data_IF_288949075536
#
_entry.id   IF_288949075536
#
_cell.length_a   1.000
_cell.length_b   1.000
_cell.length_c   1.000
_cell.angle_alpha   90.00
_cell.angle_beta   90.00
_cell.angle_gamma   90.00
#
_symmetry.space_group_name_H-M   'P 1'
#
loop_
_entity.id
_entity.type
_entity.pdbx_description
1 polymer ?
#
# COMPACT_ATOMS: atom_id res chain seq x y z
N UNK A 1 -15.47 -25.22 5.89
CA UNK A 1 -14.09 -25.31 6.46
C UNK A 1 -13.71 -26.87 6.72
N UNK A 2 -12.98 -27.64 5.52
CA UNK A 2 -12.30 -28.57 5.25
C UNK A 2 -11.32 -29.24 5.55
N UNK A 3 -10.64 -28.60 6.86
CA UNK A 3 -9.79 -28.64 8.06
C UNK A 3 -10.26 -29.62 8.60
N UNK A 4 -11.83 -30.18 9.05
CA UNK A 4 -11.74 -31.61 9.41
C UNK A 4 -12.14 -32.59 8.12
N UNK A 5 -12.11 -32.65 6.82
CA UNK A 5 -12.23 -33.54 6.02
C UNK A 5 -10.63 -33.83 5.61
N UNK A 6 -9.60 -33.00 6.01
CA UNK A 6 -7.96 -33.33 6.20
C UNK A 6 -7.86 -34.14 7.19
N UNK A 7 -8.56 -34.33 8.10
CA UNK A 7 -8.13 -35.11 9.56
C UNK A 7 -7.28 -36.30 9.22
N UNK A 8 -7.51 -37.03 8.61
CA UNK A 8 -6.89 -38.32 9.12
C UNK A 8 -5.72 -38.71 8.62
N UNK A 9 -4.77 -37.50 9.00
CA UNK A 9 -3.24 -36.98 8.57
C UNK A 9 -2.45 -36.76 10.54
N UNK A 10 -3.53 -36.16 11.14
CA UNK A 10 -2.58 -35.48 12.44
C UNK A 10 -3.35 -35.35 13.59
N UNK A 11 -2.60 -36.19 14.99
CA UNK A 11 -3.43 -36.38 15.61
C UNK A 11 -3.53 -35.54 16.86
N UNK A 12 -4.89 -34.45 16.85
CA UNK A 12 -4.86 -33.66 17.60
C UNK A 12 -4.76 -33.78 18.96
N UNK A 13 -4.51 -34.91 19.24
CA UNK A 13 -4.38 -35.44 20.81
C UNK A 13 -2.58 -34.96 21.44
N UNK A 14 -1.58 -35.21 19.98
CA UNK A 14 -0.54 -34.79 20.49
C UNK A 14 -0.11 -33.32 20.18
N UNK A 15 0.17 -32.63 21.16
CA UNK A 15 0.49 -31.20 21.30
C UNK A 15 2.05 -31.61 21.10
N UNK A 16 2.64 -32.11 20.40
CA UNK A 16 4.07 -31.73 19.51
C UNK A 16 3.79 -31.81 18.46
N UNK A 17 2.64 -32.20 17.99
CA UNK A 17 2.42 -32.47 16.24
C UNK A 17 2.70 -30.82 15.77
N UNK A 18 3.36 -30.97 14.64
CA UNK A 18 3.39 -29.55 13.64
C UNK A 18 1.91 -29.06 13.04
N UNK A 19 0.88 -28.92 13.50
CA UNK A 19 -0.52 -28.81 13.32
C UNK A 19 -0.71 -27.25 12.17
N UNK A 20 0.91 -26.37 12.92
CA UNK A 20 0.29 -25.13 12.50
C UNK A 20 1.29 -24.92 11.84
N UNK A 21 1.24 -24.02 10.54
CA UNK A 21 2.00 -23.23 9.59
C UNK A 21 1.91 -21.33 10.32
N UNK A 22 3.51 -21.27 10.10
CA UNK A 22 2.99 -19.64 10.41
C UNK A 22 4.20 -19.09 8.85
N UNK A 23 3.21 -17.98 8.26
CA UNK A 23 3.89 -17.93 6.85
C UNK A 23 4.14 -16.54 6.82
N UNK A 24 4.68 -16.11 6.76
CA UNK A 24 5.13 -14.34 5.88
C UNK A 24 6.00 -14.19 4.72
N UNK A 25 5.25 -13.10 3.82
CA UNK A 25 5.60 -13.09 2.89
C UNK A 25 5.63 -11.75 2.41
N UNK A 26 7.04 -10.91 1.76
CA UNK A 26 7.35 -9.33 2.00
C UNK A 26 7.77 -8.89 1.02
N UNK A 27 6.88 -7.82 -0.01
CA UNK A 27 7.44 -7.28 -1.15
C UNK A 27 8.68 -6.05 -1.01
N UNK A 28 9.79 -6.85 -1.49
CA UNK A 28 11.23 -6.11 -1.73
C UNK A 28 11.02 -5.25 -2.63
N UNK A 29 12.06 -4.22 -2.55
CA UNK A 29 11.84 -2.88 -3.26
C UNK A 29 11.33 -1.65 -3.24
N UNK A 30 9.95 -1.64 -2.22
CA UNK A 30 9.10 -0.82 -2.39
C UNK A 30 9.88 0.92 -2.28
N UNK A 31 10.95 1.02 -1.22
CA UNK A 31 11.48 2.67 -0.86
C UNK A 31 12.32 3.33 -2.24
N UNK A 32 12.85 2.10 -3.38
CA UNK A 32 13.17 2.49 -4.63
C UNK A 32 12.11 2.64 -5.40
N UNK A 33 11.34 1.62 -5.85
CA UNK A 33 9.69 1.55 -6.25
C UNK A 33 9.10 3.20 -5.93
N UNK A 34 9.01 3.08 -4.48
CA UNK A 34 8.45 5.19 -4.41
C UNK A 34 8.95 5.70 -5.06
N UNK A 35 10.38 6.19 -4.76
CA UNK A 35 10.69 7.37 -4.87
C UNK A 35 11.47 7.73 -6.06
N UNK A 36 12.08 6.17 -7.37
CA UNK A 36 12.30 6.61 -8.97
C UNK A 36 11.13 7.08 -9.79
N UNK A 37 11.01 8.17 -9.47
CA UNK A 37 10.47 9.05 -10.36
C UNK A 37 11.52 10.18 -11.02
N UNK A 38 11.37 10.01 -12.32
CA UNK A 38 12.00 11.39 -12.78
C UNK A 38 11.25 13.16 -12.84
N UNK A 39 11.57 14.04 -12.21
CA UNK A 39 10.99 15.26 -12.31
C UNK A 39 11.07 16.21 -13.32
N UNK A 40 12.07 16.56 -14.45
CA UNK A 40 12.73 17.20 -15.16
C UNK A 40 11.87 17.08 -16.35
N UNK A 41 11.26 15.72 -16.84
CA UNK A 41 10.74 15.78 -18.29
C UNK A 41 9.90 15.12 -18.24
N UNK A 42 8.65 15.14 -17.11
CA UNK A 42 7.26 14.16 -17.45
C UNK A 42 5.78 15.99 -16.78
N UNK A 43 6.27 16.71 -16.45
CA UNK A 43 5.34 17.61 -16.30
C UNK A 43 4.43 18.20 -17.85
N UNK A 44 3.90 17.64 -18.15
CA UNK A 44 2.61 17.82 -18.67
C UNK A 44 1.49 17.52 -18.41
N UNK A 45 0.36 18.38 -19.33
CA UNK A 45 -0.81 18.69 -19.07
C UNK A 45 -1.42 16.96 -18.24
N UNK A 46 -2.12 17.34 -17.32
CA UNK A 46 -2.55 15.79 -16.62
C UNK A 46 -1.53 14.96 -15.96
N UNK A 47 -0.42 15.15 -16.12
CA UNK A 47 0.79 14.30 -14.98
C UNK A 47 0.83 14.64 -13.95
N UNK A 48 1.31 14.51 -12.73
CA UNK A 48 1.94 14.95 -12.10
C UNK A 48 2.76 14.68 -10.90
N UNK A 49 4.03 14.70 -10.25
CA UNK A 49 5.19 13.91 -9.70
C UNK A 49 4.49 13.81 -7.97
N UNK A 50 3.52 14.40 -7.36
CA UNK A 50 2.72 14.49 -6.18
C UNK A 50 1.86 13.31 -6.17
N UNK A 51 1.19 12.94 -7.66
CA UNK A 51 0.12 12.32 -7.82
C UNK A 51 0.87 11.28 -7.51
N UNK A 52 1.37 11.21 -8.88
CA UNK A 52 2.17 9.60 -8.75
C UNK A 52 2.87 8.86 -7.67
N UNK A 53 3.50 9.61 -6.71
CA UNK A 53 4.10 9.09 -5.74
C UNK A 53 3.28 8.67 -4.48
N UNK A 54 2.05 9.30 -4.72
CA UNK A 54 0.81 9.00 -3.58
C UNK A 54 0.29 7.74 -4.40
N UNK A 55 -0.03 7.22 -5.41
CA UNK A 55 -0.43 6.48 -5.98
C UNK A 55 0.29 5.29 -5.99
N UNK A 56 1.60 5.08 -6.20
CA UNK A 56 2.80 4.54 -5.79
C UNK A 56 2.76 3.93 -4.28
N UNK A 57 3.02 4.81 -3.36
CA UNK A 57 2.44 4.52 -1.75
C UNK A 57 1.58 3.91 -1.75
N UNK A 58 -0.32 4.48 -2.23
CA UNK A 58 -1.15 3.73 -1.93
C UNK A 58 -0.96 1.98 -2.77
N UNK A 59 -0.36 2.34 -3.83
CA UNK A 59 -0.17 0.83 -4.56
C UNK A 59 0.19 -0.45 -3.91
N UNK A 60 1.74 0.04 -2.99
CA UNK A 60 2.34 -0.83 -2.13
C UNK A 60 1.74 -1.24 -0.98
N UNK A 61 1.25 -0.14 -0.46
CA UNK A 61 0.46 -0.60 1.17
C UNK A 61 -0.77 -1.35 0.82
N UNK A 62 -1.38 -1.47 -0.51
CA UNK A 62 -2.88 -2.33 -1.07
C UNK A 62 -2.55 -3.71 -1.58
N UNK A 63 -1.10 -3.98 -1.87
CA UNK A 63 -0.28 -5.12 -2.83
C UNK A 63 -0.52 -6.20 -1.55
N UNK A 64 0.17 -6.06 -0.24
CA UNK A 64 0.18 -7.32 0.65
C UNK A 64 -1.36 -7.28 0.85
N UNK A 65 -2.02 -7.09 1.11
CA UNK A 65 -3.26 -6.82 1.95
C UNK A 65 -4.53 -7.38 0.47
N UNK A 66 -4.01 -7.36 -0.61
CA UNK A 66 -4.96 -8.03 -1.67
C UNK A 66 -4.55 -9.45 -1.94
N UNK A 67 -2.87 -9.74 -1.76
CA UNK A 67 -2.45 -10.76 -1.88
C UNK A 67 -2.34 -12.16 -0.85
N UNK A 68 -2.55 -11.38 0.36
CA UNK A 68 -2.72 -12.27 1.91
C UNK A 68 -4.10 -12.67 1.92
N UNK A 69 -5.15 -12.09 1.08
CA UNK A 69 -6.67 -11.99 0.96
C UNK A 69 -7.10 -13.18 -0.57
N UNK A 70 -6.12 -13.26 -1.16
CA UNK A 70 -5.66 -13.92 -2.59
C UNK A 70 -5.60 -15.35 -2.00
N UNK A 71 -4.82 -15.75 -1.32
CA UNK A 71 -4.48 -16.76 -0.69
C UNK A 71 -5.60 -17.44 -0.02
N UNK A 72 -6.42 -16.82 1.11
CA UNK A 72 -6.96 -17.14 2.00
C UNK A 72 -8.39 -17.22 0.93
N UNK A 73 -8.74 -16.59 -0.40
CA UNK A 73 -9.33 -16.99 -0.69
C UNK A 73 -9.55 -18.31 -1.60
N UNK A 74 -8.06 -18.68 -1.65
CA UNK A 74 -8.11 -19.89 -2.63
C UNK A 74 -8.43 -20.95 -1.78
N UNK A 75 -7.85 -21.10 -0.26
CA UNK A 75 -8.03 -22.16 0.44
C UNK A 75 -9.27 -22.02 1.26
N UNK A 76 -10.16 -21.03 0.76
CA UNK A 76 -11.56 -20.99 1.43
C UNK A 76 -11.36 -20.88 2.80
N UNK A 77 -10.27 -20.05 3.23
CA UNK A 77 -10.21 -19.76 4.60
C UNK A 77 -10.31 -18.05 4.70
N UNK A 78 -10.87 -18.04 6.43
CA UNK A 78 -10.91 -16.60 6.95
C UNK A 78 -10.30 -15.75 6.81
N UNK A 79 -10.39 -13.94 6.33
CA UNK A 79 -10.36 -12.97 7.39
C UNK A 79 -9.14 -12.92 8.15
N UNK A 80 -9.56 -13.78 9.70
CA UNK A 80 -8.99 -13.89 10.30
C UNK A 80 -7.72 -14.86 10.51
N UNK A 81 -7.34 -15.24 9.71
CA UNK A 81 -6.14 -15.86 9.64
C UNK A 81 -4.93 -15.05 9.49
N UNK A 82 -5.22 -13.61 8.46
CA UNK A 82 -4.18 -12.57 8.47
C UNK A 82 -4.26 -12.38 10.02
N UNK A 83 -2.17 -12.24 10.20
CA UNK A 83 -1.90 -11.98 11.73
C UNK A 83 -1.44 -10.36 11.64
N UNK A 84 -0.72 -10.03 10.48
CA UNK A 84 -0.69 -9.02 10.28
C UNK A 84 -0.76 -8.24 8.95
N UNK A 85 -1.38 -7.19 8.43
CA UNK A 85 -0.74 -6.64 6.54
C UNK A 85 -0.71 -5.77 6.65
N UNK A 86 0.54 -4.95 6.60
CA UNK A 86 1.14 -3.58 6.25
C UNK A 86 2.86 -3.35 6.28
N UNK A 87 2.96 -2.38 6.06
CA UNK A 87 4.23 -1.66 5.52
C UNK A 87 5.21 -2.55 4.49
N UNK A 88 4.42 -3.49 3.47
CA UNK A 88 4.71 -4.06 2.36
C UNK A 88 4.40 -5.17 2.50
N UNK A 89 4.29 -6.10 3.65
CA UNK A 89 4.49 -7.62 4.25
C UNK A 89 2.78 -7.66 4.76
N UNK A 90 2.90 -9.51 4.57
CA UNK A 90 1.77 -9.48 5.11
C UNK A 90 1.92 -11.06 5.98
N UNK A 91 1.10 -11.55 7.15
CA UNK A 91 1.29 -13.03 7.92
C UNK A 91 0.49 -13.39 8.09
N UNK A 92 0.41 -14.55 7.71
CA UNK A 92 -0.93 -15.48 8.14
C UNK A 92 -0.52 -16.55 9.22
N UNK A 93 -1.24 -17.47 9.79
CA UNK A 93 -1.41 -18.48 10.64
C UNK A 93 -2.31 -19.43 9.80
N UNK A 94 -1.85 -20.31 9.43
CA UNK A 94 -2.83 -21.50 8.59
C UNK A 94 -2.11 -23.03 9.32
N UNK A 95 -3.45 -23.83 8.72
CA UNK A 95 -2.76 -25.45 9.24
C UNK A 95 -1.42 -26.06 8.47
N UNK A 96 -1.11 -26.69 8.62
CA UNK A 96 0.01 -27.01 7.94
C UNK A 96 -0.32 -28.26 7.48
N UNK A 97 -0.98 -28.24 6.20
CA UNK A 97 -1.61 -29.12 5.32
C UNK A 97 -0.79 -29.64 4.15
N UNK A 98 -0.91 -30.71 3.19
CA UNK A 98 0.13 -30.32 2.11
C UNK A 98 -0.22 -29.56 0.68
N UNK A 99 -2.09 -29.27 1.10
CA UNK A 99 -2.86 -28.00 0.09
C UNK A 99 -2.02 -27.10 0.58
N UNK A 100 -2.02 -26.61 1.52
CA UNK A 100 -1.36 -25.41 2.20
C UNK A 100 -0.01 -25.03 1.44
N UNK A 101 0.77 -25.96 1.82
CA UNK A 101 2.28 -26.00 1.15
C UNK A 101 2.17 -25.81 -0.09
N UNK A 102 1.53 -26.54 -1.06
CA UNK A 102 1.00 -26.54 -2.57
C UNK A 102 0.84 -25.31 -3.13
N UNK A 103 0.36 -24.42 -1.81
CA UNK A 103 -0.56 -23.59 -2.60
C UNK A 103 -0.09 -22.10 -2.97
N UNK A 104 0.97 -22.19 -1.38
CA UNK A 104 1.90 -21.02 -1.49
C UNK A 104 3.20 -21.57 -2.21
N UNK A 105 3.50 -22.42 -2.66
CA UNK A 105 4.48 -22.78 -3.73
C UNK A 105 3.88 -22.13 -4.91
N UNK A 106 3.17 -22.39 -5.33
CA UNK A 106 2.47 -22.08 -6.74
C UNK A 106 2.34 -20.77 -6.26
N UNK A 107 1.36 -20.21 -5.49
CA UNK A 107 1.52 -18.69 -5.43
C UNK A 107 2.84 -17.91 -5.89
N UNK A 108 4.07 -18.56 -4.83
CA UNK A 108 5.31 -17.49 -4.97
C UNK A 108 6.09 -17.47 -6.59
N UNK A 109 5.84 -18.67 -7.05
CA UNK A 109 5.76 -18.79 -8.70
C UNK A 109 5.70 -18.03 -9.13
N UNK A 110 3.96 -18.19 -9.57
CA UNK A 110 3.09 -17.04 -10.24
C UNK A 110 3.39 -15.83 -9.88
N UNK A 111 3.49 -15.37 -9.06
CA UNK A 111 3.86 -14.10 -8.20
C UNK A 111 4.97 -13.57 -8.57
N UNK A 112 6.16 -14.59 -8.76
CA UNK A 112 7.59 -13.78 -9.02
C UNK A 112 7.39 -13.82 -10.42
N UNK A 113 6.55 -14.40 -11.33
CA UNK A 113 6.76 -14.40 -12.95
C UNK A 113 5.32 -13.04 -13.44
N UNK A 114 4.60 -12.56 -12.47
CA UNK A 114 3.69 -11.61 -12.57
C UNK A 114 4.80 -10.18 -12.29
N UNK A 115 4.99 -9.97 -10.99
CA UNK A 115 5.71 -8.64 -10.57
C UNK A 115 7.21 -8.94 -11.77
N UNK A 116 7.70 -9.94 -12.23
CA UNK A 116 8.60 -9.53 -13.39
C UNK A 116 7.93 -9.08 -14.58
N UNK A 117 6.75 -9.57 -15.08
CA UNK A 117 6.43 -9.05 -16.49
C UNK A 117 6.10 -7.24 -16.35
N UNK A 118 5.16 -7.24 -15.25
CA UNK A 118 4.44 -6.22 -14.66
C UNK A 118 5.83 -4.44 -14.00
N UNK A 119 6.50 -5.28 -13.56
CA UNK A 119 7.47 -4.14 -13.04
C UNK A 119 9.11 -4.89 -12.98
N UNK A 120 9.28 -5.93 -13.50
CA UNK A 120 10.70 -6.41 -13.86
C UNK A 120 11.80 -6.93 -12.82
N UNK A 121 12.68 -5.84 -11.74
CA UNK A 121 13.14 -6.17 -11.01
C UNK A 121 12.77 -5.30 -9.94
N UNK A 122 12.30 -4.73 -9.94
CA UNK A 122 12.15 -3.17 -9.55
C UNK A 122 10.93 -3.62 -7.84
N UNK A 123 10.11 -4.67 -8.01
CA UNK A 123 9.39 -5.42 -6.84
C UNK A 123 9.74 -6.80 -7.26
N UNK A 124 10.13 -7.30 -6.11
CA UNK A 124 10.05 -8.59 -5.90
C UNK A 124 9.29 -9.27 -4.64
N UNK A 125 9.18 -10.73 -4.77
CA UNK A 125 8.04 -11.28 -3.23
C UNK A 125 9.37 -11.72 -2.73
N UNK A 126 9.38 -11.97 -1.22
CA UNK A 126 10.46 -12.72 -0.83
C UNK A 126 9.36 -13.57 0.56
N UNK A 127 9.42 -14.72 0.77
CA UNK A 127 8.33 -15.43 1.69
C UNK A 127 9.57 -16.27 2.33
N UNK A 128 8.49 -16.53 3.66
CA UNK A 128 9.08 -17.81 4.93
C UNK A 128 7.88 -18.47 5.25
N UNK A 129 8.69 -19.35 6.05
CA UNK A 129 7.57 -20.08 6.88
C UNK A 129 8.51 -20.85 7.96
N UNK A 130 7.78 -21.13 8.97
CA UNK A 130 8.11 -22.11 10.44
C UNK A 130 6.95 -23.20 11.15
N UNK A 131 6.95 -24.14 11.49
CA UNK A 131 6.20 -24.95 11.87
C UNK A 131 5.83 -24.87 13.03
N UNK A 132 4.73 -25.19 14.11
CA UNK A 132 4.10 -24.87 15.26
C UNK A 132 3.30 -26.32 15.70
N UNK A 133 3.49 -26.54 16.71
CA UNK A 133 2.87 -27.34 17.43
C UNK A 133 1.89 -26.41 18.49
N UNK A 134 0.55 -27.42 19.05
CA UNK A 134 0.02 -26.72 20.32
C UNK A 134 1.36 -26.38 21.35
N UNK A 135 2.17 -27.50 21.56
CA UNK A 135 3.26 -26.90 22.71
C UNK A 135 4.13 -26.11 22.82
N UNK A 136 4.27 -25.56 21.02
CA UNK A 136 5.21 -24.52 21.19
C UNK A 136 4.71 -23.30 21.54
N UNK A 137 2.67 -22.85 21.38
CA UNK A 137 1.99 -21.66 21.78
C UNK A 137 2.21 -21.76 23.07
N UNK A 138 2.16 -22.60 24.00
CA UNK A 138 1.64 -22.85 25.45
C UNK A 138 3.05 -22.57 25.93
N UNK A 139 4.13 -23.04 25.59
CA UNK A 139 5.63 -22.97 26.16
C UNK A 139 6.19 -22.24 25.88
N UNK A 140 5.27 -20.81 25.62
CA UNK A 140 6.46 -19.69 24.95
C UNK A 140 7.44 -19.86 24.11
N UNK A 141 7.35 -20.69 23.40
CA UNK A 141 8.48 -20.91 22.11
C UNK A 141 8.31 -20.33 21.04
N UNK A 142 7.02 -19.43 21.24
CA UNK A 142 7.06 -18.86 19.93
C UNK A 142 8.15 -17.52 19.44
N UNK A 143 8.71 -16.98 20.49
CA UNK A 143 9.92 -16.53 19.83
C UNK A 143 11.10 -17.09 19.48
N UNK A 144 11.67 -18.74 19.37
CA UNK A 144 12.34 -19.24 18.59
C UNK A 144 11.49 -19.81 17.16
N UNK A 145 10.28 -20.04 17.24
CA UNK A 145 9.46 -19.88 16.20
C UNK A 145 9.63 -18.35 15.25
N UNK A 146 9.05 -17.47 15.52
CA UNK A 146 9.51 -16.36 14.73
C UNK A 146 11.07 -15.94 14.20
N UNK A 147 11.85 -16.53 15.48
CA UNK A 147 13.53 -16.14 15.05
C UNK A 147 13.89 -17.31 13.70
N UNK A 148 13.28 -18.48 13.79
CA UNK A 148 13.26 -19.33 12.68
C UNK A 148 12.59 -19.07 11.11
N UNK A 149 11.81 -18.47 11.19
CA UNK A 149 10.76 -17.83 10.31
C UNK A 149 11.49 -16.24 9.82
N UNK A 150 12.10 -15.86 10.58
CA UNK A 150 12.82 -14.53 9.95
C UNK A 150 13.99 -14.91 9.08
N UNK A 151 14.90 -16.17 9.87
CA UNK A 151 16.13 -16.80 8.95
C UNK A 151 15.51 -17.57 7.46
N UNK A 152 14.12 -18.28 7.41
CA UNK A 152 14.36 -18.66 6.23
C UNK A 152 13.42 -17.17 5.38
N UNK A 153 13.09 -16.19 5.70
CA UNK A 153 12.50 -15.03 5.18
C UNK A 153 13.83 -14.63 4.37
N UNK A 154 14.96 -15.01 5.70
CA UNK A 154 16.57 -13.76 5.01
C UNK A 154 17.30 -15.00 4.09
N UNK A 155 17.28 -16.32 4.06
CA UNK A 155 17.60 -17.18 3.27
C UNK A 155 16.64 -17.04 1.70
N UNK A 156 15.99 -16.44 1.94
CA UNK A 156 15.38 -16.80 0.44
C UNK A 156 15.23 -14.81 0.17
N UNK A 157 15.81 -13.91 1.07
CA UNK A 157 16.17 -12.30 0.64
C UNK A 157 17.46 -12.58 -0.34
N UNK A 158 18.29 -13.59 0.13
CA UNK A 158 19.22 -13.66 -0.49
C UNK A 158 19.38 -14.62 -1.94
N UNK A 159 18.42 -14.94 -2.94
CA UNK A 159 17.83 -15.74 -3.94
C UNK A 159 16.38 -14.90 -4.73
N UNK A 160 16.40 -13.71 -4.35
CA UNK A 160 15.13 -13.39 -4.69
C UNK A 160 14.54 -13.14 -6.03
N UNK A 161 15.52 -13.71 -6.76
CA UNK A 161 15.18 -14.28 -8.50
C UNK A 161 15.27 -15.43 -8.57
N UNK A 162 15.25 -16.47 -7.82
CA UNK A 162 15.61 -17.68 -8.18
C UNK A 162 14.60 -18.15 -9.07
N UNK A 163 13.30 -18.21 -9.19
CA UNK A 163 11.99 -18.49 -9.73
C UNK A 163 11.98 -17.86 -11.34
N UNK A 164 12.71 -17.05 -11.43
CA UNK A 164 13.19 -16.26 -12.84
C UNK A 164 14.23 -16.48 -13.26
N UNK A 165 15.52 -17.54 -12.82
CA UNK A 165 16.71 -17.68 -13.58
C UNK A 165 16.46 -18.87 -14.85
N UNK A 166 15.68 -19.02 -15.27
CA UNK A 166 15.39 -20.17 -16.68
C UNK A 166 14.84 -18.99 -17.34
N UNK A 167 14.68 -17.45 -17.35
CA UNK A 167 14.19 -17.32 -18.19
C UNK A 167 14.99 -16.60 -19.25
N UNK A 168 14.70 -16.52 -20.70
CA UNK A 168 15.68 -15.86 -21.52
C UNK A 168 15.44 -14.07 -20.77
N UNK A 169 16.40 -13.50 -20.90
CA UNK A 169 15.64 -11.93 -20.72
C UNK A 169 15.42 -11.32 -22.26
N UNK A 170 14.17 -11.37 -22.84
CA UNK A 170 14.24 -10.82 -24.07
C UNK A 170 14.55 -9.53 -24.00
N UNK A 171 15.09 -8.80 -25.54
CA UNK A 171 15.21 -7.06 -25.67
C UNK A 171 14.04 -6.17 -25.42
N UNK A 172 13.65 -5.99 -24.46
CA UNK A 172 12.03 -5.20 -24.64
C UNK A 172 12.34 -3.30 -24.68
N UNK A 173 12.45 -3.77 -25.90
CA UNK A 173 12.29 -2.41 -26.46
C UNK A 173 13.69 -0.85 -26.24
N UNK A 174 13.54 -0.17 -27.15
CA UNK A 174 14.98 1.19 -27.41
C UNK A 174 14.91 1.78 -26.30
N UNK A 175 13.93 2.00 -25.77
CA UNK A 175 13.91 3.34 -24.44
C UNK A 175 12.98 2.78 -22.90
N UNK A 176 13.51 3.43 -22.41
CA UNK A 176 12.60 3.41 -20.81
C UNK A 176 11.49 4.22 -20.49
N UNK A 177 10.40 3.84 -20.13
CA UNK A 177 9.43 4.92 -19.41
C UNK A 177 10.03 6.34 -18.80
N UNK A 178 9.55 7.51 -19.16
CA UNK A 178 10.06 8.50 -18.92
C UNK A 178 9.89 9.04 -17.95
N UNK A 179 9.20 8.51 -17.19
CA UNK A 179 8.74 8.56 -15.09
C UNK A 179 9.44 7.64 -14.86
N UNK A 180 9.23 6.53 -15.01
CA UNK A 180 9.71 5.20 -13.81
C UNK A 180 11.12 4.86 -13.86
N UNK A 181 11.78 5.31 -15.39
CA UNK A 181 12.69 4.73 -15.71
C UNK A 181 13.23 3.28 -15.64
N UNK A 182 12.25 2.30 -15.68
CA UNK A 182 12.48 1.09 -15.65
C UNK A 182 11.58 0.52 -16.75
N UNK A 183 10.32 0.60 -16.91
CA UNK A 183 9.41 -0.49 -17.85
C UNK A 183 9.98 0.21 -19.13
N UNK A 184 9.78 -0.70 -20.13
CA UNK A 184 10.59 -0.81 -21.94
C UNK A 184 9.41 0.23 -22.05
N UNK A 185 9.44 1.23 -22.96
CA UNK A 185 9.06 2.08 -24.11
C UNK A 185 9.17 1.66 -25.68
N UNK A 186 8.47 1.88 -26.88
CA UNK A 186 8.53 2.15 -27.99
C UNK A 186 9.06 3.46 -28.00
N UNK A 187 8.64 4.45 -27.57
CA UNK A 187 9.38 5.84 -27.80
C UNK A 187 9.97 6.47 -26.52
N UNK A 188 11.28 7.73 -26.50
CA UNK A 188 11.32 7.96 -25.64
C UNK A 188 10.49 9.00 -24.57
N UNK A 189 9.86 9.30 -24.95
CA UNK A 189 8.69 10.28 -24.59
C UNK A 189 7.34 9.27 -23.70
N UNK A 190 7.72 8.29 -24.27
CA UNK A 190 6.67 7.39 -23.35
C UNK A 190 6.42 7.30 -22.39
N UNK A 191 5.12 7.13 -21.09
CA UNK A 191 4.73 7.10 -19.78
C UNK A 191 4.61 5.99 -20.29
N UNK A 192 4.33 4.70 -19.07
CA UNK A 192 4.37 3.14 -18.91
C UNK A 192 2.98 3.67 -18.29
N UNK A 193 1.78 2.21 -19.14
CA UNK A 193 0.13 2.17 -18.41
C UNK A 193 0.16 2.11 -16.41
N UNK A 194 1.29 2.09 -15.69
CA UNK A 194 1.54 1.84 -14.31
C UNK A 194 1.82 3.09 -14.10
N UNK A 195 2.59 4.11 -14.34
CA UNK A 195 2.95 5.51 -14.16
C UNK A 195 1.37 6.48 -14.54
N UNK A 196 0.59 5.95 -15.33
CA UNK A 196 -0.60 6.87 -15.67
C UNK A 196 -1.70 6.05 -14.29
N UNK A 197 -1.63 5.10 -14.17
CA UNK A 197 -2.41 4.15 -13.24
C UNK A 197 -2.40 5.19 -11.43
N UNK A 198 -0.70 5.22 -11.53
CA UNK A 198 -0.69 5.86 -10.30
C UNK A 198 -0.90 7.41 -10.24
N UNK A 199 -0.72 8.11 -11.36
CA UNK A 199 -1.21 9.86 -11.33
C UNK A 199 -2.78 9.44 -11.13
N UNK A 200 -3.35 8.82 -12.01
CA UNK A 200 -4.81 9.09 -11.82
C UNK A 200 -5.21 8.42 -10.37
N UNK A 201 -4.61 7.58 -9.55
CA UNK A 201 -4.55 6.65 -8.65
C UNK A 201 -4.32 8.03 -7.63
N UNK A 202 -3.35 8.66 -7.49
CA UNK A 202 -3.13 9.62 -6.48
C UNK A 202 -4.38 10.98 -6.52
N UNK A 203 -4.65 11.29 -7.66
CA UNK A 203 -5.72 12.34 -8.13
C UNK A 203 -6.92 11.67 -7.22
N UNK A 204 -7.46 10.69 -7.89
CA UNK A 204 -8.94 10.14 -6.98
C UNK A 204 -8.51 10.22 -5.24
N UNK A 205 -7.60 9.67 -5.09
CA UNK A 205 -7.50 9.55 -3.51
C UNK A 205 -7.46 11.18 -3.39
N UNK A 206 -6.95 12.01 -3.69
CA UNK A 206 -7.58 13.52 -3.14
C UNK A 206 -8.76 14.31 -3.51
N UNK A 207 -9.51 13.57 -4.47
CA UNK A 207 -10.63 14.28 -4.66
C UNK A 207 -11.89 13.97 -3.91
N UNK A 208 -11.97 12.60 -3.64
CA UNK A 208 -13.22 12.38 -2.75
C UNK A 208 -12.97 12.15 -0.94
N UNK A 209 -13.77 13.13 -0.71
CA UNK A 209 -13.95 13.18 1.10
C UNK A 209 -14.55 11.51 1.58
N UNK A 210 -15.07 10.85 0.95
CA UNK A 210 -15.10 9.58 1.20
C UNK A 210 -15.22 8.45 0.29
N UNK A 211 -14.51 7.56 0.55
CA UNK A 211 -13.94 6.42 -0.46
C UNK A 211 -13.95 4.94 0.22
N UNK A 212 -14.54 3.96 -0.71
CA UNK A 212 -14.70 2.27 -0.28
C UNK A 212 -13.67 2.14 -1.04
N UNK A 213 -12.78 0.88 -0.58
CA UNK A 213 -11.87 0.45 -1.26
C UNK A 213 -12.62 -1.11 -1.15
N UNK A 214 -12.56 -2.08 -2.30
CA UNK A 214 -13.33 -2.91 -2.66
C UNK A 214 -12.17 -3.86 -3.25
N UNK A 215 -12.22 -5.28 -2.55
CA UNK A 215 -11.10 -6.27 -3.25
C UNK A 215 -12.30 -7.45 -3.89
N UNK A 216 -11.93 -7.91 -5.16
CA UNK A 216 -12.65 -8.27 -5.82
C UNK A 216 -11.81 -9.35 -6.57
N UNK A 217 -12.04 -10.80 -6.33
CA UNK A 217 -11.66 -12.29 -7.47
C UNK A 217 -12.10 -12.74 -8.30
N UNK A 218 -13.55 -12.04 -8.66
CA UNK A 218 -14.21 -12.48 -9.85
C UNK A 218 -14.38 -11.01 -10.78
N UNK A 219 -14.96 -11.76 -11.98
CA UNK A 219 -14.70 -10.63 -13.19
C UNK A 219 -16.10 -9.90 -12.29
N UNK A 220 -15.89 -8.98 -12.44
CA UNK A 220 -17.15 -7.84 -12.89
C UNK A 220 -17.05 -6.97 -13.88
N UNK A 221 -18.24 -6.38 -15.09
CA UNK A 221 -18.56 -5.52 -15.76
C UNK A 221 -18.32 -3.67 -15.58
N UNK A 222 -17.07 -3.71 -14.83
CA UNK A 222 -16.35 -2.32 -14.38
C UNK A 222 -14.99 -2.47 -14.81
N UNK A 223 -14.19 -1.80 -15.09
CA UNK A 223 -12.91 -1.20 -15.25
C UNK A 223 -12.56 -1.20 -13.71
N UNK A 224 -11.40 -1.79 -13.16
CA UNK A 224 -10.92 -1.38 -11.66
C UNK A 224 -10.11 -0.52 -11.60
N UNK A 225 -9.81 -0.16 -10.73
CA UNK A 225 -8.49 0.67 -10.46
C UNK A 225 -7.37 0.32 -10.45
N UNK A 226 -7.48 -0.85 -10.10
CA UNK A 226 -5.87 -1.55 -9.83
C UNK A 226 -6.13 -2.86 -10.14
N UNK A 227 -5.82 -3.51 -10.80
CA UNK A 227 -5.64 -4.92 -11.76
C UNK A 227 -4.45 -5.77 -11.78
N UNK A 228 -4.58 -6.86 -10.78
CA UNK A 228 -3.22 -7.87 -10.56
C UNK A 228 -3.69 -8.78 -11.41
N UNK A 229 -4.50 -9.11 -12.33
CA UNK A 229 -4.93 -10.22 -13.13
C UNK A 229 -5.19 -11.38 -12.06
N UNK A 230 -4.88 -12.51 -12.07
CA UNK A 230 -5.31 -13.49 -11.44
C UNK A 230 -5.17 -13.36 -10.01
N UNK A 231 -4.49 -12.70 -9.60
CA UNK A 231 -4.80 -12.24 -7.68
C UNK A 231 -5.49 -11.13 -7.45
N UNK A 232 -6.42 -10.78 -8.48
CA UNK A 232 -7.53 -9.87 -8.11
C UNK A 232 -7.45 -8.30 -7.93
N UNK A 233 -8.45 -7.46 -8.12
CA UNK A 233 -8.88 -6.24 -8.69
C UNK A 233 -9.14 -5.35 -7.40
N UNK A 234 -8.74 -4.08 -7.45
CA UNK A 234 -9.02 -3.44 -6.30
C UNK A 234 -9.40 -2.21 -7.15
N UNK A 235 -10.99 -1.73 -6.74
CA UNK A 235 -11.96 -0.50 -6.92
C UNK A 235 -11.69 0.09 -5.76
N UNK A 236 -11.87 2.09 -6.46
CA UNK A 236 -11.96 2.63 -5.32
C UNK A 236 -13.19 3.27 -6.13
N UNK A 237 -14.47 3.56 -5.22
CA UNK A 237 -15.68 3.89 -5.40
C UNK A 237 -16.10 5.19 -4.17
N UNK A 238 -16.21 6.34 -4.52
CA UNK A 238 -17.00 7.08 -3.59
C UNK A 238 -18.20 6.82 -3.13
N UNK A 239 -19.24 5.78 -4.18
CA UNK A 239 -20.15 5.21 -3.83
C UNK A 239 -20.32 4.06 -4.82
N UNK A 240 -20.21 2.58 -3.55
CA UNK A 240 -20.40 0.88 -4.87
C UNK A 240 -21.86 1.28 -5.33
N UNK A 241 -22.33 1.03 -6.95
CA UNK A 241 -22.84 0.29 -7.62
C UNK A 241 -23.39 -1.50 -7.00
N UNK A 242 -24.90 -1.27 -7.45
CA UNK A 242 -25.65 -2.45 -7.08
C UNK A 242 -24.96 -3.75 -7.63
N UNK A 243 -24.30 -3.84 -8.42
CA UNK A 243 -23.69 -4.67 -8.95
C UNK A 243 -22.41 -5.54 -7.99
N UNK A 244 -21.25 -4.78 -7.61
CA UNK A 244 -20.30 -4.16 -6.83
C UNK A 244 -20.83 -5.11 -5.54
N UNK A 245 -21.99 -4.02 -5.04
CA UNK A 245 -22.53 -4.62 -3.22
C UNK A 245 -22.66 -5.81 -3.51
N UNK A 246 -23.13 -6.38 -4.41
CA UNK A 246 -23.70 -8.44 -4.53
C UNK A 246 -22.27 -9.12 -4.61
N UNK A 247 -21.66 -8.73 -5.63
CA UNK A 247 -20.36 -9.68 -5.96
C UNK A 247 -19.07 -9.23 -5.12
N UNK A 248 -19.05 -8.11 -4.69
CA UNK A 248 -17.42 -7.61 -3.57
C UNK A 248 -17.49 -8.63 -2.97
N UNK A 249 -16.38 -9.21 -2.26
CA UNK A 249 -16.19 -10.07 -1.04
C UNK A 249 -15.87 -9.12 -0.04
N UNK A 250 -15.69 -8.49 -0.26
CA UNK A 250 -15.16 -7.10 1.26
C UNK A 250 -15.06 -5.76 0.11
N UNK A 251 -15.49 -5.20 1.37
CA UNK A 251 -16.07 -3.53 0.90
C UNK A 251 -15.68 -3.03 2.47
N UNK A 252 -14.57 -1.48 2.40
CA UNK A 252 -13.93 -1.44 2.89
C UNK A 252 -14.34 0.21 3.00
N UNK A 253 -14.71 1.07 4.02
CA UNK A 253 -14.46 2.46 4.36
C UNK A 253 -13.42 2.71 4.82
N UNK A 254 -12.73 3.56 3.81
CA UNK A 254 -11.34 4.08 3.94
C UNK A 254 -11.72 5.72 5.12
N UNK A 255 -10.69 5.67 5.68
CA UNK A 255 -10.49 6.63 7.05
C UNK A 255 -12.14 6.96 7.81
N UNK A 256 -12.86 5.97 7.65
CA UNK A 256 -13.80 6.12 8.82
C UNK A 256 -14.13 4.94 9.00
N UNK A 257 -14.91 5.14 10.63
CA UNK A 257 -14.72 3.69 11.56
C UNK A 257 -16.66 3.41 11.41
N UNK A 258 -17.19 4.25 10.43
CA UNK A 258 -18.87 4.04 10.58
C UNK A 258 -19.17 2.66 10.12
N UNK A 259 -19.36 1.90 10.59
CA UNK A 259 -19.64 -0.12 9.36
C UNK A 259 -21.04 -0.24 9.49
N UNK A 260 -21.19 -0.36 8.42
CA UNK A 260 -23.52 -1.03 7.98
C UNK A 260 -23.96 0.34 7.79
N UNK A 261 -23.71 1.69 7.76
CA UNK A 261 -24.08 2.43 7.65
C UNK A 261 -25.49 2.84 6.23
N UNK A 262 -24.40 2.34 5.22
CA UNK A 262 -24.72 2.08 3.88
C UNK A 262 -25.28 0.56 3.74
N UNK A 263 -25.24 -0.46 4.82
CA UNK A 263 -25.92 -1.82 3.87
C UNK A 263 -24.85 -2.64 3.49
N UNK A 264 -23.61 -1.71 3.01
CA UNK A 264 -22.80 -2.81 2.45
C UNK A 264 -21.61 -3.21 2.50
N UNK A 265 -20.84 -2.02 3.51
CA UNK A 265 -19.79 -1.94 3.64
C UNK A 265 -19.44 -2.95 5.25
N UNK A 266 -18.35 -3.74 4.78
CA UNK A 266 -18.05 -5.05 6.17
C UNK A 266 -17.00 -4.59 7.03
N UNK A 267 -15.83 -3.45 6.60
CA UNK A 267 -14.90 -3.11 7.47
C UNK A 267 -14.52 -2.03 6.99
N UNK A 268 -13.32 -1.29 7.37
CA UNK A 268 -12.80 -0.06 7.49
C UNK A 268 -11.42 0.11 7.14
N UNK A 269 -10.56 0.72 6.58
CA UNK A 269 -8.93 0.89 6.56
C UNK A 269 -8.58 2.33 6.77
N UNK A 270 -7.88 2.67 7.37
CA UNK A 270 -7.10 4.20 7.58
C UNK A 270 -5.65 4.23 6.41
N UNK A 271 -5.91 5.67 5.85
CA UNK A 271 -5.08 5.64 5.27
C UNK A 271 -3.98 7.04 5.46
N UNK A 272 -2.85 7.37 5.93
CA UNK A 272 -2.56 8.80 5.66
C UNK A 272 -2.15 9.49 4.53
N UNK A 273 -3.19 10.41 4.67
CA UNK A 273 -4.00 10.72 3.06
C UNK A 273 -3.93 12.32 3.04
N UNK A 274 -3.60 13.28 3.64
CA UNK A 274 -4.11 14.18 3.59
C UNK A 274 -2.46 14.86 2.89
N UNK A 275 -3.10 16.02 1.86
CA UNK A 275 -2.63 16.72 1.25
C UNK A 275 -2.49 18.35 1.20
N UNK A 276 -1.92 18.97 0.92
CA UNK A 276 -1.99 20.73 0.13
C UNK A 276 -3.03 20.32 -0.64
N UNK A 277 -3.94 21.01 -0.96
CA UNK A 277 -5.25 21.31 -1.97
C UNK A 277 -5.03 23.22 -2.85
N UNK A 278 -4.67 22.69 -4.27
CA UNK A 278 -4.93 24.00 -4.85
C UNK A 278 -6.19 24.35 -4.77
N UNK A 279 -6.68 25.31 -3.98
CA UNK A 279 -8.31 25.59 -3.75
C UNK A 279 -8.21 27.41 -4.22
N UNK A 280 -9.26 27.99 -4.72
CA UNK A 280 -9.63 29.58 -4.91
C UNK A 280 -8.93 30.32 -4.27
N UNK A 281 -9.04 30.17 -3.10
CA UNK A 281 -8.40 31.01 -1.96
C UNK A 281 -6.77 30.77 -1.92
N UNK A 282 -5.81 29.52 -1.75
CA UNK A 282 -4.95 29.30 -1.84
C UNK A 282 -4.14 30.19 -3.57
N UNK A 283 -5.03 29.98 -4.96
CA UNK A 283 -4.62 30.10 -5.83
C UNK A 283 -4.38 31.95 -5.82
N UNK A 284 -5.33 32.66 -5.38
CA UNK A 284 -5.46 33.78 -5.09
C UNK A 284 -4.40 34.63 -3.90
N UNK A 285 -4.31 33.82 -3.29
CA UNK A 285 -3.25 34.30 -2.13
C UNK A 285 -1.81 34.26 -2.90
N UNK A 286 -1.82 33.02 -3.52
CA UNK A 286 -0.34 32.68 -4.14
C UNK A 286 0.04 33.90 -5.70
N UNK A 287 -1.08 34.31 -6.02
CA UNK A 287 -1.19 35.27 -7.20
C UNK A 287 -0.89 36.84 -6.80
N UNK A 288 -1.27 36.88 -5.88
CA UNK A 288 -1.10 38.19 -4.71
C UNK A 288 0.06 38.50 -4.24
N UNK A 289 0.82 37.38 -2.92
CA UNK A 289 2.04 37.24 -2.41
C UNK A 289 3.02 36.76 -2.66
N UNK A 290 2.92 35.45 -3.69
CA UNK A 290 3.99 34.73 -3.63
C UNK A 290 5.24 35.14 -5.25
N UNK A 291 6.43 35.39 -4.95
CA UNK A 291 7.06 35.65 -6.39
C UNK A 291 7.22 34.81 -7.18
N UNK A 292 6.46 34.53 -7.94
CA UNK A 292 6.34 34.03 -9.04
C UNK A 292 6.83 34.74 -10.39
N UNK A 293 7.40 33.46 -11.28
CA UNK A 293 7.59 33.93 -12.33
C UNK A 293 6.73 34.30 -13.32
N UNK A 294 6.66 34.95 -14.73
CA UNK A 294 5.47 35.38 -15.16
C UNK A 294 5.21 33.72 -15.91
N UNK A 295 5.94 33.10 -16.27
CA UNK A 295 5.78 31.51 -16.62
C UNK A 295 5.14 30.57 -15.40
N UNK A 296 5.15 31.19 -14.26
CA UNK A 296 4.53 29.80 -13.15
C UNK A 296 3.15 30.56 -12.89
N UNK A 297 2.79 32.02 -12.93
CA UNK A 297 1.67 32.88 -12.64
C UNK A 297 0.71 32.39 -13.82
N UNK A 298 1.12 32.02 -15.06
CA UNK A 298 0.21 31.39 -16.22
C UNK A 298 0.17 30.34 -15.98
N UNK A 299 1.00 29.21 -15.67
CA UNK A 299 0.35 27.66 -15.30
C UNK A 299 -0.35 28.01 -14.43
N UNK A 300 -0.52 28.75 -12.89
CA UNK A 300 -1.30 28.55 -12.02
C UNK A 300 -2.62 29.01 -12.58
N UNK A 301 -2.89 29.78 -13.08
CA UNK A 301 -3.83 30.75 -13.95
C UNK A 301 -4.62 29.48 -14.79
N UNK A 302 -4.39 28.73 -15.50
CA UNK A 302 -4.54 27.74 -16.44
C UNK A 302 -4.84 26.55 -15.65
N UNK A 303 -4.10 26.28 -14.28
CA UNK A 303 -4.84 25.06 -13.49
C UNK A 303 -6.29 25.18 -12.63
N UNK A 304 -6.79 26.51 -12.83
CA UNK A 304 -7.98 26.95 -12.40
C UNK A 304 -8.92 26.73 -12.98
N UNK A 305 -8.83 26.47 -14.81
CA UNK A 305 -9.58 26.32 -15.42
C UNK A 305 -10.53 24.93 -15.34
N UNK A 306 -9.52 23.84 -15.03
CA UNK A 306 -9.94 22.78 -14.31
C UNK A 306 -10.14 21.86 -12.98
N UNK A 307 -10.87 22.77 -12.32
CA UNK A 307 -10.74 22.63 -10.82
C UNK A 307 -10.67 21.06 -10.21
N UNK A 308 -11.86 20.58 -11.08
CA UNK A 308 -12.17 19.23 -11.41
C UNK A 308 -11.44 17.70 -11.32
N UNK A 309 -10.02 18.17 -11.97
CA UNK A 309 -9.05 16.61 -12.47
C UNK A 309 -7.59 17.37 -11.48
N UNK A 310 -7.66 17.89 -10.69
CA UNK A 310 -6.07 18.45 -10.24
C UNK A 310 -6.25 19.05 -8.54
N UNK A 311 -6.95 18.49 -7.51
CA UNK A 311 -6.87 18.98 -6.32
C UNK A 311 -5.68 19.85 -5.97
N UNK A 312 -4.16 18.13 -6.58
CA UNK A 312 -3.20 18.71 -5.56
C UNK A 312 -2.20 19.52 -5.72
N UNK A 313 -1.83 20.31 -4.80
CA UNK A 313 -1.35 21.76 -5.05
C UNK A 313 0.54 21.19 -5.79
N UNK A 314 0.94 21.58 -6.41
CA UNK A 314 2.21 21.28 -6.99
C UNK A 314 3.52 21.84 -6.20
N UNK A 315 4.42 21.35 -5.68
CA UNK A 315 5.60 21.20 -4.91
C UNK A 315 6.34 22.68 -5.09
N UNK A 316 6.27 22.95 -6.72
CA UNK A 316 7.09 24.35 -6.39
C UNK A 316 5.93 25.69 -5.53
N UNK A 317 4.99 25.39 -5.90
CA UNK A 317 3.69 26.41 -5.23
C UNK A 317 3.74 26.15 -3.88
N UNK A 318 4.26 24.86 -3.33
CA UNK A 318 4.39 24.69 -1.63
C UNK A 318 5.51 25.50 -1.22
N UNK A 319 6.66 25.40 -1.51
CA UNK A 319 7.25 26.32 -0.99
C UNK A 319 7.34 27.56 -1.27
N UNK A 320 6.52 28.27 -1.94
CA UNK A 320 6.16 29.71 -1.60
C UNK A 320 5.60 29.84 0.06
N UNK A 321 5.02 28.84 0.36
CA UNK A 321 4.33 29.25 1.58
C UNK A 321 5.70 29.20 2.46
N UNK A 322 6.96 29.28 2.35
CA UNK A 322 7.81 29.38 3.24
C UNK A 322 8.51 30.16 3.58
N UNK A 323 8.88 30.39 4.90
CA UNK A 323 9.65 31.44 5.80
C UNK A 323 10.74 31.14 5.09
N UNK A 324 11.14 32.72 5.24
CA UNK A 324 12.79 32.81 4.38
C UNK A 324 12.83 31.94 2.99
N UNK A 325 14.21 31.52 2.74
CA UNK A 325 14.18 30.73 1.55
C UNK A 325 13.29 29.76 0.77
N UNK A 326 13.00 29.73 -0.18
CA UNK A 326 11.64 29.22 -0.92
C UNK A 326 12.50 27.78 -1.14
N UNK A 327 12.27 27.01 -0.29
CA UNK A 327 12.36 25.76 -0.38
C UNK A 327 11.69 24.86 0.43
N UNK A 328 11.72 23.12 -0.43
CA UNK A 328 10.92 22.28 -0.28
C UNK A 328 11.62 21.70 1.02
N UNK A 329 11.34 20.80 2.29
CA UNK A 329 11.29 20.35 3.51
C UNK A 329 10.77 18.98 3.45
N UNK A 330 11.66 17.83 3.07
CA UNK A 330 11.91 16.69 3.36
C UNK A 330 11.89 15.89 4.64
N UNK A 331 11.10 15.48 5.14
CA UNK A 331 10.95 14.79 6.40
C UNK A 331 10.75 12.77 6.65
N UNK A 332 12.13 12.46 6.76
CA UNK A 332 11.61 10.86 7.21
C UNK A 332 12.46 10.53 8.05
N UNK A 333 11.31 9.58 9.01
CA UNK A 333 11.48 9.00 9.91
C UNK A 333 11.35 7.84 10.09
N UNK A 334 11.26 7.10 11.38
CA UNK A 334 11.20 5.58 11.32
C UNK A 334 11.61 5.28 12.87
N UNK A 335 10.85 4.46 13.65
CA UNK A 335 10.42 3.83 14.38
C UNK A 335 12.05 3.14 15.04
N UNK A 336 12.76 3.64 15.84
CA UNK A 336 14.05 3.21 16.40
C UNK A 336 14.03 1.48 16.99
N UNK A 337 14.57 0.71 17.19
CA UNK A 337 14.83 -0.19 17.25
C UNK A 337 13.05 -1.41 17.11
N UNK A 338 12.46 -1.19 16.30
CA UNK A 338 11.30 -1.87 16.09
C UNK A 338 11.00 -3.04 16.08
N UNK A 339 12.34 -3.37 15.61
CA UNK A 339 12.56 -5.52 15.51
C UNK A 339 12.93 -5.49 17.16
N UNK A 340 13.45 -5.29 18.25
CA UNK A 340 13.94 -5.39 19.46
C UNK A 340 12.62 -5.29 20.48
N UNK A 341 11.69 -4.35 19.74
CA UNK A 341 10.41 -3.97 20.34
C UNK A 341 9.49 -5.82 20.14
N UNK A 342 9.61 -5.57 19.01
CA UNK A 342 8.70 -7.00 18.61
C UNK A 342 9.38 -8.21 19.43
N UNK A 343 11.05 -8.30 19.64
CA UNK A 343 11.60 -9.71 19.92
C UNK A 343 11.37 -9.50 21.14
N UNK A 344 11.92 -8.55 22.13
CA UNK A 344 12.18 -8.78 23.29
C UNK A 344 11.54 -7.99 24.31
N UNK A 345 10.75 -6.67 23.80
CA UNK A 345 9.94 -5.74 24.07
C UNK A 345 8.53 -6.03 25.61
N UNK A 346 8.23 -7.18 24.31
CA UNK A 346 6.96 -7.78 25.29
C UNK A 346 7.09 -8.40 26.36
N UNK A 347 6.84 -8.23 27.65
CA UNK A 347 6.90 -9.31 29.07
C UNK A 347 6.27 -10.61 28.44
N UNK A 348 5.37 -10.81 27.67
CA UNK A 348 4.48 -12.01 27.31
C UNK A 348 4.83 -12.38 26.29
N UNK A 349 5.27 -13.22 25.46
CA UNK A 349 5.40 -13.42 23.78
C UNK A 349 4.43 -14.17 23.60
N UNK A 350 3.56 -13.82 23.02
CA UNK A 350 1.96 -14.07 22.43
C UNK A 350 1.43 -13.52 21.21
N UNK A 351 0.82 -14.49 20.01
CA UNK A 351 0.48 -13.68 18.84
C UNK A 351 -0.45 -12.91 19.11
N UNK A 352 -1.34 -12.64 19.97
CA UNK A 352 -2.48 -11.96 20.24
C UNK A 352 -1.38 -10.46 20.55
N UNK A 353 -0.52 -10.46 21.56
CA UNK A 353 0.16 -9.57 21.92
C UNK A 353 1.09 -8.48 20.87
N UNK A 354 1.47 -9.30 19.63
CA UNK A 354 2.34 -9.37 18.84
C UNK A 354 0.82 -8.53 17.84
N UNK A 355 0.17 -9.18 17.38
CA UNK A 355 -0.75 -8.33 16.59
C UNK A 355 -1.37 -6.73 16.87
N UNK A 356 -1.49 -7.09 18.64
CA UNK A 356 -1.65 -5.84 19.32
C UNK A 356 -0.81 -4.72 19.25
N UNK A 357 -0.18 -4.76 19.18
CA UNK A 357 1.64 -4.08 18.99
C UNK A 357 1.14 -3.50 17.20
N UNK A 358 1.43 -4.54 16.61
CA UNK A 358 1.33 -4.27 14.80
C UNK A 358 0.41 -3.30 14.39
N UNK A 359 -0.90 -3.28 15.18
CA UNK A 359 -2.47 -3.20 14.73
C UNK A 359 -2.25 -1.30 16.03
N UNK A 360 -2.00 -1.01 16.74
CA UNK A 360 -1.80 0.23 17.07
C UNK A 360 -0.50 1.03 16.54
N UNK A 361 0.62 0.68 16.06
CA UNK A 361 1.53 0.94 15.52
C UNK A 361 1.01 1.40 14.22
N UNK A 362 0.71 0.98 13.32
CA UNK A 362 -0.60 1.14 11.93
C UNK A 362 -1.66 1.94 12.26
N UNK A 363 -2.09 1.82 13.44
CA UNK A 363 -3.44 3.21 13.33
C UNK A 363 -2.26 4.27 13.86
N UNK A 364 -0.91 4.44 14.30
CA UNK A 364 -0.75 5.45 14.42
C UNK A 364 -0.38 6.21 13.52
N UNK A 365 0.38 5.52 12.67
CA UNK A 365 1.00 5.85 11.25
C UNK A 365 -0.09 6.10 9.86
N UNK A 366 -1.12 5.80 10.06
CA UNK A 366 -2.39 5.47 9.37
C UNK A 366 -3.28 6.43 9.54
N UNK A 367 -3.39 6.82 10.82
CA UNK A 367 -4.34 7.39 11.53
C UNK A 367 -4.19 8.56 12.44
N UNK A 368 -3.47 8.50 12.90
CA UNK A 368 -3.17 9.54 14.48
C UNK A 368 -2.16 10.54 13.74
N UNK A 369 -1.01 10.34 12.70
CA UNK A 369 -0.38 11.05 11.89
C UNK A 369 -1.32 12.46 11.08
N UNK A 370 -2.32 11.90 10.76
CA UNK A 370 -3.27 12.61 9.95
C UNK A 370 -3.67 13.62 10.82
N UNK A 371 -3.98 13.31 11.68
CA UNK A 371 -4.32 13.96 12.89
C UNK A 371 -3.67 15.30 13.57
N UNK A 372 -2.53 15.01 13.87
CA UNK A 372 -1.55 15.46 14.27
C UNK A 372 -1.16 16.85 12.84
N UNK A 373 -0.97 16.35 11.80
CA UNK A 373 -0.91 17.15 10.67
C UNK A 373 -1.71 18.32 10.73
N UNK A 374 -3.02 18.30 10.84
CA UNK A 374 -4.07 19.02 10.73
C UNK A 374 -4.21 19.93 11.85
N UNK A 375 -4.13 19.52 13.12
CA UNK A 375 -3.64 20.27 14.14
C UNK A 375 -2.65 21.31 13.71
N UNK A 376 -0.97 20.69 13.44
CA UNK A 376 0.15 21.53 12.91
C UNK A 376 -0.03 22.86 11.84
N UNK A 377 -0.99 22.60 10.56
CA UNK A 377 -1.34 23.01 9.79
C UNK A 377 -2.11 24.25 9.97
N UNK A 378 -3.02 24.04 10.77
CA UNK A 378 -4.10 24.67 11.43
C UNK A 378 -3.23 25.99 12.13
N UNK A 379 -2.27 25.56 12.80
CA UNK A 379 -1.63 26.30 13.80
C UNK A 379 -0.90 27.30 12.88
N UNK A 380 -0.47 26.89 12.04
CA UNK A 380 0.72 27.30 10.79
C UNK A 380 -0.02 28.32 10.47
N UNK A 381 -1.36 27.77 9.92
CA UNK A 381 -2.25 28.87 9.04
C UNK A 381 -2.49 30.19 9.86
N UNK A 382 -2.96 29.75 11.10
CA UNK A 382 -3.54 31.00 11.86
C UNK A 382 -2.09 32.25 12.55
N UNK A 383 -1.19 31.46 12.24
CA UNK A 383 0.11 32.17 12.76
C UNK A 383 0.56 33.24 11.80
N UNK A 384 0.83 32.06 10.33
CA UNK A 384 1.83 33.05 9.10
C UNK A 384 0.90 33.97 8.42
N UNK A 385 -0.15 33.14 8.20
CA UNK A 385 -1.18 33.40 6.97
C UNK A 385 -3.01 34.45 7.29
N UNK A 386 -2.51 34.64 9.38
CA UNK A 386 -3.78 35.48 9.57
C UNK A 386 -4.85 34.43 9.28
N UNK A 387 -6.03 35.05 10.10
CA UNK A 387 -7.36 34.82 10.19
C UNK A 387 -7.84 34.44 8.44
N UNK A 388 -7.55 34.13 7.42
CA UNK A 388 -7.85 33.42 5.69
C UNK A 388 -8.28 32.37 6.20
N UNK A 389 -9.17 32.22 5.77
CA UNK A 389 -10.31 31.00 5.48
C UNK A 389 -9.38 29.87 5.20
N UNK A 390 -8.24 29.97 4.51
CA UNK A 390 -6.99 28.75 4.46
C UNK A 390 -6.99 27.71 5.11
N UNK A 391 -7.49 27.45 6.53
CA UNK A 391 -7.55 26.28 7.72
C UNK A 391 -7.24 25.53 7.49
N UNK A 392 -7.67 24.43 6.47
CA UNK A 392 -7.75 22.90 6.17
C UNK A 392 -7.21 22.47 5.21
N UNK A 393 -6.46 23.54 4.06
CA UNK A 393 -6.36 22.81 2.51
C UNK A 393 -4.76 23.26 2.67
N UNK A 394 -3.96 23.48 3.49
CA UNK A 394 -2.26 23.54 3.56
C UNK A 394 -1.69 22.61 4.30
#
# INVERSE_FOLDING_TARGET
YDYKQEKSQYDLNDEKEKIFLLYEAEISGIQKFIYKVSKADVEKEGFSVPKELRGRSFFVSILPELLSRYILNKLNYPITNILYSGGGKFQLLLPNTERVNETLKKFKKELSEYLHREFHLDLLIVDGRTELSQKDLKENKLREAITNLQISIDEDKKRKVKELLTKDFETDGFHVCKSCRSLPREKEEDICKWCYTFNELGAKLAKYEKLFIIYQFEDIDKEPDLDFGKFGKVYLLDKPESEIKEKAKEILSLNSTKLAEEGYNNGFKFIANIVPILTNEVKDYLLKYADLEEKDKKELEELSDNPTNNPILPLNYIAEFAKGDKKLAVLRADVDNLGLIFSDGLRRYTISRIATLSRMLDLFFTGYISTLINKVSEDYTKRELGNTNLKAKL
#
